data_IF_556361971455
#
_entry.id   IF_556361971455
#
_cell.length_a   1.000
_cell.length_b   1.000
_cell.length_c   1.000
_cell.angle_alpha   90.00
_cell.angle_beta   90.00
_cell.angle_gamma   90.00
#
_symmetry.space_group_name_H-M   'P 1'
#
loop_
_entity.id
_entity.type
_entity.pdbx_description
1 polymer ?
#
# COMPACT_ATOMS: atom_id res chain seq x y z
N UNK A 1 7.06 -2.93 -4.54
CA UNK A 1 7.81 -2.33 -4.54
C UNK A 1 7.99 -1.35 -4.62
N UNK A 2 8.21 0.29 -3.77
CA UNK A 2 8.47 1.53 -4.34
C UNK A 2 9.40 2.23 -4.84
N UNK A 3 9.20 3.64 -5.47
CA UNK A 3 10.41 3.56 -6.06
C UNK A 3 9.80 5.56 -6.51
N UNK A 4 11.05 6.55 -6.09
CA UNK A 4 10.70 7.82 -7.02
C UNK A 4 10.62 7.98 -8.30
N UNK A 5 9.90 8.66 -8.84
CA UNK A 5 9.81 8.60 -10.27
C UNK A 5 9.52 10.22 -10.73
N UNK A 6 10.07 10.69 -11.79
CA UNK A 6 9.36 11.95 -12.05
C UNK A 6 8.23 11.63 -13.43
N UNK A 7 7.04 12.23 -13.23
CA UNK A 7 6.03 12.02 -14.14
C UNK A 7 5.45 13.54 -14.52
N UNK A 8 5.83 13.75 -16.10
CA UNK A 8 5.33 15.24 -16.14
C UNK A 8 6.08 16.11 -15.79
N UNK A 9 7.19 16.01 -15.36
CA UNK A 9 8.12 17.03 -14.94
C UNK A 9 7.94 17.49 -13.14
N UNK A 10 6.88 16.61 -12.51
CA UNK A 10 7.02 16.61 -11.19
C UNK A 10 7.33 15.67 -10.39
N UNK A 11 7.78 15.47 -8.98
CA UNK A 11 7.86 14.13 -8.10
C UNK A 11 7.08 12.98 -8.30
N UNK A 12 7.14 12.49 -8.55
CA UNK A 12 6.11 11.66 -7.79
C UNK A 12 6.78 10.05 -7.56
N UNK A 13 5.61 9.51 -6.45
CA UNK A 13 6.21 8.00 -5.55
C UNK A 13 5.58 7.43 -6.01
N UNK A 14 5.72 6.30 -7.02
CA UNK A 14 5.13 5.40 -7.40
C UNK A 14 5.47 3.95 -6.74
N UNK A 15 4.51 3.33 -6.50
CA UNK A 15 4.12 1.78 -6.04
C UNK A 15 3.73 0.79 -6.61
N UNK A 16 4.37 -0.12 -6.81
CA UNK A 16 4.08 -1.56 -7.73
C UNK A 16 3.56 -2.15 -6.54
N UNK A 17 2.01 -2.88 -6.91
CA UNK A 17 1.84 -4.21 -6.30
C UNK A 17 1.72 -5.49 -7.52
N UNK A 18 1.60 -6.90 -6.69
CA UNK A 18 1.10 -7.76 -7.58
C UNK A 18 -0.41 -7.43 -8.75
N UNK A 19 -1.21 -6.43 -8.43
CA UNK A 19 -2.46 -6.54 -9.11
C UNK A 19 -2.65 -5.12 -9.53
N UNK A 20 -2.08 -4.06 -9.14
CA UNK A 20 -1.66 -2.43 -9.60
C UNK A 20 -0.28 -1.64 -9.34
N UNK A 21 -0.49 -0.74 -10.35
CA UNK A 21 0.87 0.99 -9.81
C UNK A 21 -0.21 1.30 -9.52
N UNK A 22 0.23 2.22 -8.62
CA UNK A 22 -0.27 3.42 -7.61
C UNK A 22 0.61 4.46 -8.14
N UNK A 23 0.33 5.80 -7.54
CA UNK A 23 1.18 6.99 -7.81
C UNK A 23 0.47 7.96 -7.81
N UNK A 24 1.19 9.04 -6.56
CA UNK A 24 0.27 10.12 -6.30
C UNK A 24 1.76 11.10 -6.86
N UNK A 25 0.99 12.01 -7.20
CA UNK A 25 1.49 13.47 -7.72
C UNK A 25 2.04 13.84 -6.72
N UNK A 26 3.19 14.57 -5.93
CA UNK A 26 3.80 15.38 -4.73
C UNK A 26 3.93 16.87 -5.71
N UNK A 27 2.60 17.21 -4.97
CA UNK A 27 2.48 18.14 -5.88
C UNK A 27 1.15 18.70 -5.48
N UNK A 28 0.76 19.32 -4.25
CA UNK A 28 0.27 19.92 -2.91
C UNK A 28 0.67 19.66 -1.47
N UNK A 29 1.85 20.29 -0.95
CA UNK A 29 2.38 20.07 0.12
C UNK A 29 1.14 20.89 1.25
N UNK A 30 0.59 19.45 1.98
CA UNK A 30 0.38 19.24 3.54
C UNK A 30 1.78 18.51 3.82
N UNK A 31 2.61 19.00 4.96
CA UNK A 31 1.94 19.73 5.96
C UNK A 31 3.70 19.85 6.67
N UNK A 32 3.44 21.46 7.21
CA UNK A 32 3.97 21.77 8.51
C UNK A 32 4.86 22.45 8.64
N UNK A 33 5.37 23.55 7.89
CA UNK A 33 6.41 24.84 8.08
C UNK A 33 5.50 25.98 7.79
N UNK A 34 4.23 26.73 7.53
CA UNK A 34 3.99 27.73 7.23
C UNK A 34 2.25 28.26 8.20
N UNK A 35 2.62 27.27 9.47
CA UNK A 35 1.46 27.59 10.50
C UNK A 35 2.49 28.67 11.36
N UNK A 36 3.08 29.17 10.89
CA UNK A 36 4.21 29.92 12.10
C UNK A 36 4.32 31.39 11.82
N UNK A 37 3.18 31.53 10.79
CA UNK A 37 3.24 33.40 10.19
C UNK A 37 1.48 33.95 10.17
N UNK A 38 0.50 33.27 10.79
CA UNK A 38 -0.64 33.60 10.77
C UNK A 38 -1.51 33.84 12.00
N UNK A 39 -1.14 33.19 13.08
CA UNK A 39 -1.74 33.55 14.65
C UNK A 39 -1.88 34.70 14.81
N UNK A 40 -2.15 35.67 13.90
CA UNK A 40 -2.09 37.07 15.07
C UNK A 40 -3.32 37.94 13.77
N UNK A 41 -3.87 37.20 13.19
CA UNK A 41 -5.38 37.68 12.95
C UNK A 41 -6.70 37.03 13.00
N UNK A 42 -6.93 36.98 14.19
CA UNK A 42 -8.66 37.44 15.13
C UNK A 42 -9.72 37.70 13.75
N UNK A 43 -10.10 36.61 13.08
CA UNK A 43 -11.48 37.55 12.02
C UNK A 43 -11.70 36.77 11.18
N UNK A 44 -13.08 35.88 11.74
CA UNK A 44 -14.07 35.34 10.34
C UNK A 44 -13.67 35.16 9.10
N UNK A 45 -13.02 33.85 9.13
CA UNK A 45 -12.78 33.28 7.70
C UNK A 45 -12.70 31.73 7.13
N UNK A 46 -12.86 31.49 8.52
CA UNK A 46 -12.69 29.42 8.02
C UNK A 46 -13.56 28.96 7.59
N UNK A 47 -14.76 29.29 6.72
CA UNK A 47 -15.42 29.01 6.12
C UNK A 47 -15.38 29.16 4.61
N UNK A 48 -14.15 29.51 4.12
CA UNK A 48 -13.78 30.05 2.98
C UNK A 48 -12.19 29.61 2.43
N UNK A 49 -11.83 29.06 3.35
CA UNK A 49 -10.28 28.22 2.68
C UNK A 49 -11.05 26.56 2.79
N UNK A 50 -11.39 26.32 1.30
CA UNK A 50 -11.54 24.90 0.33
C UNK A 50 -10.15 24.18 0.62
N UNK A 51 -9.77 24.05 2.02
CA UNK A 51 -8.58 22.78 2.06
C UNK A 51 -9.60 21.20 2.06
N UNK A 52 -10.06 21.18 1.10
CA UNK A 52 -9.85 19.85 0.14
C UNK A 52 -8.59 19.77 -0.72
N UNK A 53 -7.49 18.77 -0.78
CA UNK A 53 -7.08 18.28 -1.21
C UNK A 53 -6.39 16.90 -1.51
N UNK A 54 -7.38 15.74 -1.32
CA UNK A 54 -6.76 14.82 -1.58
C UNK A 54 -5.42 14.76 -2.65
N UNK A 55 -4.68 13.99 -2.12
CA UNK A 55 -3.49 13.83 -3.66
C UNK A 55 -4.36 13.14 -4.43
N UNK A 56 -4.07 13.12 -5.38
CA UNK A 56 -4.41 12.79 -6.83
C UNK A 56 -3.88 11.80 -6.83
N UNK A 57 -3.91 10.69 -6.37
CA UNK A 57 -3.58 9.25 -6.35
C UNK A 57 -4.25 8.51 -7.25
N UNK A 58 -3.40 8.46 -8.45
CA UNK A 58 -3.72 7.74 -9.84
C UNK A 58 -3.63 6.42 -10.28
N UNK A 59 -4.54 5.03 -10.50
CA UNK A 59 -4.20 3.87 -10.09
C UNK A 59 -4.25 2.86 -11.43
N UNK A 60 -3.54 2.35 -12.05
CA UNK A 60 -3.68 1.36 -13.00
C UNK A 60 -3.45 -0.04 -12.53
N UNK A 61 -4.65 -0.77 -13.06
CA UNK A 61 -4.45 -2.53 -12.58
C UNK A 61 -3.77 -2.66 -13.56
N UNK A 62 -2.85 -4.18 -13.19
CA UNK A 62 -1.45 -4.90 -13.65
C UNK A 62 -2.18 -5.43 -15.14
N UNK A 63 -3.46 -5.62 -14.87
CA UNK A 63 -3.80 -6.33 -16.27
C UNK A 63 -4.53 -5.21 -17.30
N UNK A 64 -4.41 -4.26 -17.46
CA UNK A 64 -4.74 -3.54 -18.10
C UNK A 64 -3.38 -2.88 -18.72
N UNK A 65 -2.21 -3.15 -18.49
CA UNK A 65 -0.93 -2.89 -19.23
C UNK A 65 -1.27 -3.74 -20.27
N UNK A 66 -0.74 -3.51 -21.37
CA UNK A 66 -0.54 -3.87 -23.14
C UNK A 66 0.86 -3.94 -23.22
N UNK A 67 2.15 -3.15 -23.00
CA UNK A 67 3.17 -3.23 -22.66
C UNK A 67 4.16 -2.88 -22.43
N UNK A 68 5.41 -2.69 -21.56
CA UNK A 68 6.39 -1.54 -20.56
C UNK A 68 7.57 -1.70 -21.82
N UNK A 69 8.22 -0.32 -22.11
CA UNK A 69 9.00 -0.35 -22.81
C UNK A 69 9.98 0.54 -21.95
N UNK A 70 11.20 0.45 -21.72
CA UNK A 70 12.19 1.14 -21.32
C UNK A 70 13.18 1.21 -22.11
N UNK A 71 12.57 3.26 -22.51
CA UNK A 71 13.93 4.51 -23.28
C UNK A 71 14.90 5.55 -22.44
N UNK A 72 16.22 4.91 -22.92
CA UNK A 72 16.90 5.93 -22.45
C UNK A 72 16.93 7.49 -22.61
N UNK A 73 16.74 8.10 -21.63
CA UNK A 73 16.36 9.37 -21.44
C UNK A 73 17.42 10.40 -21.19
N UNK A 74 18.41 10.66 -22.07
CA UNK A 74 19.92 11.14 -21.40
C UNK A 74 20.57 10.14 -20.41
N UNK A 75 20.78 10.98 -19.01
CA UNK A 75 21.52 10.41 -17.93
C UNK A 75 20.19 9.75 -17.63
N UNK A 76 18.75 9.65 -17.76
CA UNK A 76 17.86 8.71 -17.06
C UNK A 76 17.14 7.79 -18.04
N UNK A 77 16.47 7.10 -17.38
CA UNK A 77 15.83 5.90 -18.10
C UNK A 77 14.25 6.16 -18.38
N UNK A 78 13.73 6.05 -18.95
CA UNK A 78 11.79 6.40 -18.96
C UNK A 78 11.71 5.15 -19.25
N UNK A 79 10.31 4.77 -18.66
CA UNK A 79 9.94 3.19 -18.57
C UNK A 79 8.37 4.01 -18.98
N UNK A 80 7.84 3.55 -20.36
CA UNK A 80 6.25 4.02 -20.49
C UNK A 80 5.74 2.84 -20.16
N UNK A 81 4.49 2.61 -19.59
CA UNK A 81 3.83 1.80 -19.37
C UNK A 81 2.49 2.16 -20.54
N UNK A 82 2.52 1.75 -21.23
CA UNK A 82 1.01 1.34 -22.19
C UNK A 82 -0.24 0.54 -21.74
N UNK A 83 -0.93 1.02 -21.70
CA UNK A 83 -2.27 0.84 -21.27
C UNK A 83 -3.23 1.01 -22.48
N UNK A 84 -4.44 0.16 -21.98
CA UNK A 84 -5.22 -0.06 -23.19
C UNK A 84 -6.30 1.07 -23.68
N UNK A 85 -6.07 2.47 -22.60
CA UNK A 85 -6.59 4.21 -23.32
C UNK A 85 -5.33 4.84 -22.99
N UNK A 86 -4.20 4.66 -21.81
CA UNK A 86 -3.24 5.63 -22.11
C UNK A 86 -1.82 4.94 -21.39
N UNK A 87 -0.51 6.14 -22.38
CA UNK A 87 0.39 5.68 -21.71
C UNK A 87 0.89 6.73 -20.94
N UNK A 88 1.96 6.01 -19.90
CA UNK A 88 2.30 6.60 -18.41
C UNK A 88 4.04 6.41 -18.37
N UNK A 89 4.55 7.72 -18.84
CA UNK A 89 6.09 7.95 -18.85
C UNK A 89 6.35 8.03 -17.32
N UNK A 90 7.36 6.89 -16.73
CA UNK A 90 7.82 7.05 -15.49
C UNK A 90 9.24 7.39 -15.81
N UNK A 91 9.77 8.47 -15.07
CA UNK A 91 11.67 8.88 -15.39
C UNK A 91 11.90 8.10 -13.56
N UNK A 92 13.10 7.18 -14.11
CA UNK A 92 13.67 6.65 -13.00
C UNK A 92 15.40 6.60 -13.04
N UNK A 93 15.63 5.89 -11.90
CA UNK A 93 17.65 5.83 -12.52
C UNK A 93 17.38 4.30 -13.30
N UNK A 94 18.72 3.97 -13.90
CA UNK A 94 19.05 2.78 -14.50
C UNK A 94 18.44 1.82 -13.70
N UNK A 95 18.88 1.48 -12.36
CA UNK A 95 19.20 0.02 -11.77
C UNK A 95 17.26 0.37 -11.40
N UNK A 96 16.75 1.02 -11.17
CA UNK A 96 14.60 1.34 -11.01
C UNK A 96 14.75 0.83 -11.87
N UNK A 97 14.86 1.33 -13.06
CA UNK A 97 14.05 0.94 -14.52
C UNK A 97 14.30 -0.34 -14.77
N UNK A 98 15.94 -0.96 -14.63
CA UNK A 98 15.25 -2.74 -14.63
C UNK A 98 14.90 -3.36 -14.17
N UNK A 99 14.67 -2.98 -12.55
CA UNK A 99 13.52 -3.55 -11.81
C UNK A 99 12.36 -3.56 -12.67
N UNK A 100 12.17 -2.39 -12.29
CA UNK A 100 10.60 -2.53 -12.77
C UNK A 100 9.98 -2.73 -14.12
N UNK A 101 11.12 -3.06 -14.89
CA UNK A 101 10.61 -3.68 -16.33
C UNK A 101 10.37 -5.11 -16.09
N UNK A 102 11.55 -5.56 -15.48
CA UNK A 102 11.58 -7.25 -15.00
C UNK A 102 10.52 -7.49 -14.21
N UNK A 103 10.21 -6.42 -13.01
CA UNK A 103 8.91 -7.09 -12.21
C UNK A 103 7.33 -7.01 -13.02
N UNK A 104 7.49 -6.15 -13.73
CA UNK A 104 6.23 -5.88 -14.31
C UNK A 104 5.90 -6.68 -15.60
N UNK A 105 6.60 -7.04 -16.28
CA UNK A 105 6.75 -8.05 -17.78
C UNK A 105 6.40 -9.58 -16.63
N UNK A 106 7.25 -10.15 -15.28
CA UNK A 106 6.55 -11.15 -14.84
C UNK A 106 5.20 -11.11 -14.19
N UNK A 107 5.04 -9.96 -13.50
CA UNK A 107 3.37 -9.56 -13.38
C UNK A 107 2.13 -9.68 -14.14
N UNK A 108 2.97 -9.35 -15.46
CA UNK A 108 1.87 -9.47 -16.77
C UNK A 108 1.92 -11.18 -16.58
N UNK A 109 2.46 -11.68 -16.81
CA UNK A 109 3.10 -12.66 -17.18
C UNK A 109 2.03 -13.53 -16.06
N UNK A 110 1.44 -13.13 -15.47
CA UNK A 110 1.36 -13.82 -14.53
C UNK A 110 2.09 -14.58 -12.97
N UNK A 111 3.63 -14.14 -13.30
CA UNK A 111 4.75 -14.64 -12.29
C UNK A 111 4.56 -13.74 -11.10
N UNK A 112 3.43 -13.90 -10.09
CA UNK A 112 3.84 -13.15 -8.65
C UNK A 112 4.67 -13.10 -7.97
N UNK A 113 5.44 -12.24 -7.41
CA UNK A 113 7.51 -13.09 -6.80
C UNK A 113 6.76 -13.28 -5.19
N UNK A 114 5.65 -13.37 -4.55
CA UNK A 114 4.77 -13.83 -3.66
C UNK A 114 4.15 -14.96 -3.89
N UNK A 115 4.40 -15.85 -5.15
CA UNK A 115 4.25 -17.17 -5.34
C UNK A 115 5.24 -17.97 -5.32
N UNK A 116 6.45 -17.31 -5.47
CA UNK A 116 7.86 -17.97 -4.65
C UNK A 116 7.66 -18.01 -3.48
N UNK A 117 6.99 -18.43 -2.66
CA UNK A 117 7.00 -19.66 -1.60
C UNK A 117 7.98 -20.72 -2.36
N UNK A 118 8.96 -21.29 -1.81
CA UNK A 118 9.29 -22.92 -2.27
C UNK A 118 8.21 -23.49 -2.02
N UNK A 119 7.37 -23.96 -2.97
CA UNK A 119 7.23 -25.65 -2.40
C UNK A 119 8.24 -26.58 -1.68
N UNK A 120 7.79 -26.23 -0.49
CA UNK A 120 8.42 -26.77 0.64
C UNK A 120 7.98 -28.61 0.00
N UNK A 121 9.04 -29.17 -0.31
CA UNK A 121 8.88 -30.34 -0.10
C UNK A 121 7.63 -30.91 0.58
N UNK A 122 6.49 -31.67 -0.22
CA UNK A 122 5.30 -32.09 0.85
C UNK A 122 6.69 -33.66 1.45
N UNK A 123 6.74 -32.99 2.95
CA UNK A 123 7.52 -34.14 4.06
C UNK A 123 6.45 -35.06 3.61
N UNK A 124 6.66 -36.36 3.78
CA UNK A 124 5.92 -37.55 3.89
C UNK A 124 5.26 -37.53 5.60
N UNK A 125 4.00 -38.38 5.34
CA UNK A 125 3.06 -37.66 6.26
C UNK A 125 3.90 -37.97 7.52
N UNK A 126 4.50 -37.19 8.56
CA UNK A 126 4.57 -37.68 9.90
C UNK A 126 4.03 -36.27 10.91
N UNK A 127 3.22 -37.13 11.30
CA UNK A 127 2.07 -36.37 12.13
C UNK A 127 3.07 -35.69 13.33
N UNK A 128 2.53 -34.37 12.65
CA UNK A 128 3.43 -33.56 14.35
C UNK A 128 2.51 -31.92 14.48
N UNK A 129 1.54 -31.88 15.92
CA UNK A 129 0.71 -31.14 16.27
C UNK A 129 0.69 -30.09 16.31
N UNK A 130 2.03 -29.20 15.65
CA UNK A 130 2.43 -27.36 15.74
C UNK A 130 1.36 -26.34 15.01
N UNK A 131 0.43 -26.74 13.91
CA UNK A 131 -0.73 -26.27 13.94
C UNK A 131 -1.72 -25.58 14.98
N UNK A 132 -2.10 -26.55 16.21
CA UNK A 132 -3.34 -26.61 17.02
C UNK A 132 -2.20 -25.28 18.31
N UNK A 133 -0.97 -25.16 18.43
CA UNK A 133 -0.26 -24.08 19.27
C UNK A 133 -0.56 -22.30 18.67
N UNK A 134 -0.35 -22.27 17.40
CA UNK A 134 -0.50 -21.42 17.14
C UNK A 134 -2.21 -20.58 17.20
N UNK A 135 -3.12 -21.32 16.78
CA UNK A 135 -4.69 -21.26 16.80
C UNK A 135 -4.64 -21.11 18.41
N UNK A 136 -4.24 -21.07 19.36
CA UNK A 136 -4.50 -21.02 20.60
C UNK A 136 -4.15 -19.75 21.56
N UNK A 137 -2.27 -19.59 20.42
CA UNK A 137 -1.87 -18.09 20.95
C UNK A 137 -2.70 -17.07 20.48
N UNK A 138 -3.14 -16.87 19.29
CA UNK A 138 -4.35 -16.06 18.43
C UNK A 138 -5.69 -15.82 19.43
N UNK A 139 -6.04 -16.71 19.89
CA UNK A 139 -7.53 -16.73 20.61
C UNK A 139 -7.19 -15.77 22.16
N UNK A 140 -5.62 -16.13 22.92
CA UNK A 140 -4.99 -15.73 24.25
C UNK A 140 -5.00 -13.98 23.94
N UNK A 141 -4.40 -13.86 22.43
CA UNK A 141 -4.16 -12.30 22.10
C UNK A 141 -5.47 -11.83 21.60
N UNK A 142 -6.44 -12.04 21.46
CA UNK A 142 -7.87 -11.39 20.63
C UNK A 142 -8.33 -11.34 22.27
N UNK A 143 -8.29 -12.49 23.41
CA UNK A 143 -9.44 -11.67 24.59
C UNK A 143 -8.57 -11.17 25.57
N UNK A 144 -7.04 -10.83 25.38
CA UNK A 144 -6.04 -9.56 26.11
C UNK A 144 -6.81 -8.39 24.65
N UNK A 145 -6.80 -8.03 23.74
CA UNK A 145 -7.15 -7.14 23.46
C UNK A 145 -8.65 -6.37 23.85
N UNK A 146 -9.67 -7.30 23.98
CA UNK A 146 -10.81 -7.35 24.05
C UNK A 146 -11.16 -6.58 26.15
N UNK A 147 -9.80 -7.42 26.91
CA UNK A 147 -10.11 -6.65 28.20
C UNK A 147 -9.09 -5.57 28.26
N UNK A 148 -8.56 -5.02 27.39
CA UNK A 148 -7.86 -3.96 26.97
C UNK A 148 -9.00 -2.78 26.84
N UNK A 149 -9.73 -2.95 25.71
CA UNK A 149 -10.83 -2.15 25.50
C UNK A 149 -11.86 -1.84 26.56
N UNK A 150 -12.46 -3.48 26.96
CA UNK A 150 -13.29 -2.63 28.17
C UNK A 150 -12.86 -2.06 29.47
N UNK A 151 -11.30 -2.20 29.90
CA UNK A 151 -10.91 -1.44 30.69
C UNK A 151 -10.44 0.02 30.60
N UNK A 152 -10.82 0.48 29.28
CA UNK A 152 -10.48 1.95 28.75
C UNK A 152 -11.62 2.04 28.13
N UNK A 153 -12.87 1.78 28.44
CA UNK A 153 -14.15 1.98 28.64
C UNK A 153 -14.88 2.19 27.49
N UNK A 154 -14.25 1.80 26.06
CA UNK A 154 -14.71 1.38 24.78
C UNK A 154 -15.73 0.37 24.50
N UNK A 155 -15.62 -0.67 25.16
CA UNK A 155 -16.24 -1.52 25.61
C UNK A 155 -17.38 -1.53 26.82
N UNK A 156 -18.85 -2.04 26.64
CA UNK A 156 -19.44 -2.41 27.92
C UNK A 156 -19.27 -3.45 28.81
N UNK A 157 -19.52 -3.72 29.50
CA UNK A 157 -19.64 -5.63 30.18
C UNK A 157 -20.00 -6.42 29.36
N UNK A 158 -21.79 -6.13 28.96
CA UNK A 158 -22.21 -6.58 27.90
C UNK A 158 -21.94 -7.42 26.95
N UNK A 159 -21.03 -6.14 25.56
CA UNK A 159 -20.43 -6.69 24.66
C UNK A 159 -18.74 -7.49 24.42
N UNK A 160 -18.23 -7.02 25.76
CA UNK A 160 -17.12 -8.03 25.88
C UNK A 160 -17.87 -9.52 26.11
N UNK A 161 -18.52 -9.52 27.40
CA UNK A 161 -19.08 -10.98 27.56
C UNK A 161 -20.00 -11.51 25.57
N UNK A 162 -20.35 -10.65 25.01
CA UNK A 162 -21.23 -11.31 23.29
C UNK A 162 -19.63 -11.96 22.68
N UNK A 163 -18.81 -10.85 22.77
CA UNK A 163 -17.30 -11.15 22.13
C UNK A 163 -16.45 -12.37 22.86
N UNK A 164 -16.55 -12.14 23.72
CA UNK A 164 -16.19 -13.60 24.57
C UNK A 164 -16.27 -14.73 23.78
N UNK A 165 -17.78 -14.86 24.34
CA UNK A 165 -17.95 -16.24 23.85
C UNK A 165 -18.55 -16.75 22.43
N UNK A 166 -18.24 -15.53 21.38
CA UNK A 166 -18.02 -15.67 20.16
C UNK A 166 -16.61 -16.34 19.41
N UNK A 167 -15.77 -15.65 20.55
CA UNK A 167 -14.48 -15.86 20.57
C UNK A 167 -14.09 -17.92 20.72
N UNK A 168 -14.38 -18.21 21.83
CA UNK A 168 -14.52 -19.44 22.42
C UNK A 168 -15.89 -20.33 21.63
N UNK A 169 -16.66 -20.04 20.74
CA UNK A 169 -17.51 -20.76 20.15
C UNK A 169 -18.67 -21.10 20.68
N UNK A 170 -19.01 -20.08 22.02
CA UNK A 170 -20.08 -20.52 22.87
C UNK A 170 -21.56 -19.65 22.79
#
# INVERSE_FOLDING_TARGET
MTFNSHIEGKNAEVAIYADRIEWGRQGRMGAGSKLALGAMTMGISLAKTGVRRSGDSEMIPVKSISSVVVERDGLRQKVKVVCSGNTIDFRCSREEAEKVKTLLTDLMLGRHPSQSLPAAASPTPQPAPVAAERAGADVADQLAKLAEMRTSGLLTDDEFAAAKARLLGQ
#
